data_IF_352826362781
#
_entry.id   IF_352826362781
#
_cell.length_a   1.000
_cell.length_b   1.000
_cell.length_c   1.000
_cell.angle_alpha   90.00
_cell.angle_beta   90.00
_cell.angle_gamma   90.00
#
_symmetry.space_group_name_H-M   'P 1'
#
loop_
_entity.id
_entity.type
_entity.pdbx_description
1 polymer ?
#
# COMPACT_ATOMS: atom_id res chain seq x y z
N UNK A 1 11.50 29.11 -15.93
CA UNK A 1 12.32 28.09 -16.08
C UNK A 1 11.67 26.89 -16.89
N UNK A 2 11.55 26.76 -18.08
CA UNK A 2 10.57 25.84 -18.64
C UNK A 2 11.12 24.46 -18.46
N UNK A 3 10.21 23.50 -18.54
CA UNK A 3 10.97 22.03 -18.36
C UNK A 3 10.62 21.97 -20.16
N UNK A 4 11.42 21.36 -20.35
CA UNK A 4 11.99 20.73 -21.65
C UNK A 4 11.39 19.99 -22.61
N UNK A 5 10.68 19.57 -22.39
CA UNK A 5 8.81 18.47 -22.47
C UNK A 5 9.35 17.40 -23.72
N UNK A 6 10.76 16.99 -23.05
CA UNK A 6 11.16 15.69 -23.84
C UNK A 6 10.72 14.45 -23.69
N UNK A 7 10.48 13.65 -24.68
CA UNK A 7 10.00 12.08 -24.39
C UNK A 7 10.27 11.54 -23.40
N UNK A 8 11.42 11.48 -22.83
CA UNK A 8 12.09 10.84 -22.40
C UNK A 8 12.21 11.72 -20.61
N UNK A 9 11.31 12.34 -20.25
CA UNK A 9 11.57 13.49 -19.16
C UNK A 9 10.16 13.01 -18.32
N UNK A 10 9.78 12.22 -17.32
CA UNK A 10 8.68 11.68 -16.57
C UNK A 10 8.12 12.87 -15.50
N UNK A 11 6.85 12.56 -16.01
CA UNK A 11 6.20 13.47 -14.78
C UNK A 11 5.62 13.00 -13.50
N UNK A 12 6.11 13.88 -12.69
CA UNK A 12 6.08 13.52 -11.19
C UNK A 12 5.14 14.39 -10.17
N UNK A 13 4.11 13.46 -9.79
CA UNK A 13 2.85 14.52 -8.80
C UNK A 13 3.90 14.89 -7.69
N UNK A 14 4.13 15.70 -6.98
CA UNK A 14 4.70 16.90 -6.08
C UNK A 14 3.88 17.12 -5.22
N UNK A 15 4.11 17.71 -3.68
CA UNK A 15 2.91 18.82 -3.18
C UNK A 15 2.84 20.20 -3.68
N UNK A 16 3.71 20.43 -4.82
CA UNK A 16 3.78 21.74 -5.32
C UNK A 16 2.93 21.46 -6.79
N UNK A 17 2.59 20.39 -7.45
CA UNK A 17 2.28 20.08 -9.02
C UNK A 17 3.04 19.47 -9.08
N UNK A 18 3.31 19.53 -10.66
CA UNK A 18 3.83 18.32 -11.61
C UNK A 18 5.61 18.99 -12.11
N UNK A 19 6.36 17.87 -11.71
CA UNK A 19 7.85 18.07 -11.60
C UNK A 19 8.06 17.02 -13.07
N UNK A 20 8.62 17.94 -13.99
CA UNK A 20 9.42 16.84 -15.19
C UNK A 20 10.45 16.14 -14.43
N UNK A 21 11.24 14.86 -14.82
CA UNK A 21 12.27 14.24 -14.22
C UNK A 21 12.70 13.70 -15.63
N UNK A 22 14.83 14.11 -16.08
CA UNK A 22 14.80 13.67 -17.05
C UNK A 22 15.29 12.18 -16.60
N UNK A 23 15.84 11.35 -17.49
CA UNK A 23 16.88 9.85 -17.20
C UNK A 23 18.13 10.50 -16.18
N UNK A 24 18.71 11.65 -16.33
CA UNK A 24 20.06 12.03 -15.68
C UNK A 24 19.93 12.31 -14.23
N UNK A 25 18.88 12.28 -13.91
CA UNK A 25 18.32 12.83 -12.41
C UNK A 25 19.19 12.24 -11.34
N UNK A 26 19.32 13.42 -10.37
CA UNK A 26 19.86 13.16 -9.31
C UNK A 26 19.35 11.85 -8.75
N UNK A 27 20.05 11.41 -7.51
CA UNK A 27 19.97 9.99 -6.82
C UNK A 27 18.50 10.50 -6.12
N UNK A 28 18.29 11.29 -5.21
CA UNK A 28 16.89 11.62 -4.80
C UNK A 28 15.60 11.41 -5.54
N UNK A 29 15.94 12.60 -6.98
CA UNK A 29 14.93 12.54 -8.46
C UNK A 29 14.03 10.61 -8.72
N UNK A 30 15.92 9.93 -8.79
CA UNK A 30 15.60 8.63 -9.10
C UNK A 30 14.78 7.90 -8.37
N UNK A 31 14.67 7.79 -6.74
CA UNK A 31 13.83 7.50 -5.70
C UNK A 31 12.68 7.77 -5.78
N UNK A 32 12.58 9.15 -5.92
CA UNK A 32 10.61 9.46 -6.68
C UNK A 32 10.23 9.26 -7.53
N UNK A 33 11.38 9.13 -8.44
CA UNK A 33 10.59 8.33 -9.90
C UNK A 33 10.55 6.59 -9.28
N UNK A 34 11.00 5.64 -9.17
CA UNK A 34 10.69 4.71 -8.89
C UNK A 34 10.21 4.45 -7.74
N UNK A 35 9.79 5.20 -6.43
CA UNK A 35 8.34 5.20 -5.65
C UNK A 35 7.07 5.25 -6.46
N UNK A 36 7.27 6.68 -7.15
CA UNK A 36 6.12 6.54 -7.96
C UNK A 36 5.80 5.36 -8.97
N UNK A 37 6.66 5.27 -9.64
CA UNK A 37 6.56 3.75 -10.38
C UNK A 37 5.90 2.97 -9.39
N UNK A 38 6.46 2.66 -8.58
CA UNK A 38 6.16 1.52 -7.84
C UNK A 38 4.70 1.79 -7.20
N UNK A 39 4.29 3.22 -6.54
CA UNK A 39 3.18 3.05 -6.37
C UNK A 39 1.79 2.86 -7.75
N UNK A 40 2.61 3.51 -9.05
CA UNK A 40 1.62 3.67 -10.25
C UNK A 40 1.19 1.54 -10.80
N UNK A 41 2.16 1.13 -10.10
CA UNK A 41 2.44 0.12 -10.30
C UNK A 41 1.80 -1.31 -9.54
N UNK A 42 1.16 -0.86 -8.15
CA UNK A 42 0.70 -1.36 -6.70
C UNK A 42 -0.76 -0.87 -7.68
N UNK A 43 -0.85 0.01 -7.94
CA UNK A 43 -2.37 0.88 -8.23
C UNK A 43 -2.77 -0.37 -9.46
N UNK A 44 -1.96 -0.47 -10.37
CA UNK A 44 -2.25 -1.43 -11.46
C UNK A 44 -2.66 -3.37 -11.01
N UNK A 45 -2.24 -3.42 -10.10
CA UNK A 45 -2.30 -4.61 -9.34
C UNK A 45 -3.33 -4.49 -8.36
N UNK A 46 -4.12 -3.71 -7.66
CA UNK A 46 -5.04 -3.31 -7.15
C UNK A 46 -6.43 -3.40 -7.88
N UNK A 47 -6.30 -2.60 -9.50
CA UNK A 47 -7.32 -2.39 -10.03
C UNK A 47 -7.64 -3.95 -10.86
N UNK A 48 -6.78 -4.88 -10.45
CA UNK A 48 -6.94 -6.09 -11.18
C UNK A 48 -8.05 -7.05 -10.42
N UNK A 49 -8.35 -6.24 -9.29
CA UNK A 49 -9.30 -6.94 -8.07
C UNK A 49 -10.51 -5.91 -8.64
N UNK A 50 -11.22 -6.26 -9.96
CA UNK A 50 -12.09 -5.71 -10.60
C UNK A 50 -13.58 -5.66 -10.54
N UNK A 51 -13.99 -6.87 -9.38
CA UNK A 51 -15.01 -7.24 -8.92
C UNK A 51 -15.41 -6.46 -7.06
N UNK A 52 -14.38 -5.37 -7.24
CA UNK A 52 -14.81 -4.48 -6.13
C UNK A 52 -14.51 -3.21 -6.48
N UNK A 53 -15.09 -2.38 -6.01
CA UNK A 53 -15.03 -0.57 -6.77
C UNK A 53 -14.07 -0.21 -6.25
N UNK A 54 -12.71 -0.39 -6.51
CA UNK A 54 -11.96 -0.06 -5.92
C UNK A 54 -11.23 1.32 -6.55
N UNK A 55 -11.39 2.07 -5.48
CA UNK A 55 -11.56 3.28 -5.37
C UNK A 55 -10.06 3.72 -4.78
N UNK A 56 -8.67 3.64 -5.63
CA UNK A 56 -7.26 4.03 -4.67
C UNK A 56 -7.14 5.41 -5.44
N UNK A 57 -7.79 6.05 -4.10
CA UNK A 57 -7.70 7.15 -3.65
C UNK A 57 -6.54 7.02 -3.23
N UNK A 58 -5.40 7.96 -3.71
CA UNK A 58 -3.97 8.32 -3.62
C UNK A 58 -4.22 9.69 -3.11
N UNK A 59 -4.83 10.36 -1.89
CA UNK A 59 -4.89 11.34 -0.58
C UNK A 59 -3.39 11.37 -0.74
N UNK A 60 -2.51 12.37 -0.99
CA UNK A 60 -1.88 12.83 -0.17
C UNK A 60 -2.53 14.06 0.33
N UNK A 61 -2.69 13.41 1.75
CA UNK A 61 -3.45 14.38 3.03
C UNK A 61 -2.66 13.94 4.53
N UNK A 62 -1.75 14.68 4.85
CA UNK A 62 -1.32 14.06 6.16
C UNK A 62 -2.32 14.00 7.19
N UNK A 63 -2.55 12.43 7.71
CA UNK A 63 -3.21 11.70 8.46
C UNK A 63 -2.52 11.31 9.87
N UNK A 64 -2.26 11.95 10.97
CA UNK A 64 -2.43 12.30 12.41
C UNK A 64 -0.80 12.60 12.29
N UNK A 65 -0.65 13.29 10.90
CA UNK A 65 1.12 14.32 11.03
C UNK A 65 1.72 13.45 10.21
N UNK A 66 1.52 12.26 9.78
CA UNK A 66 2.29 11.79 8.85
C UNK A 66 1.51 11.35 7.08
N UNK A 67 2.71 10.97 6.45
CA UNK A 67 2.33 10.84 4.53
C UNK A 67 2.00 9.39 4.10
N UNK A 68 0.72 8.69 4.19
CA UNK A 68 1.12 7.36 3.91
C UNK A 68 1.72 7.38 2.44
N UNK A 69 2.24 6.42 1.86
CA UNK A 69 2.69 6.58 0.54
C UNK A 69 1.13 6.53 -1.06
N UNK A 70 0.80 5.68 -0.24
CA UNK A 70 -1.39 5.37 -0.65
C UNK A 70 -2.02 5.53 0.32
N UNK A 71 -3.18 5.94 -0.59
CA UNK A 71 -4.32 4.95 0.48
C UNK A 71 -5.48 4.21 -0.42
N UNK A 72 -6.20 3.41 -0.49
CA UNK A 72 -7.05 2.95 -1.55
C UNK A 72 -8.24 2.16 -0.45
N UNK A 73 -9.36 2.35 -1.53
CA UNK A 73 -10.59 2.30 -0.72
C UNK A 73 -10.82 0.56 -1.17
N UNK A 74 -11.35 -0.39 -0.85
CA UNK A 74 -12.06 -1.69 -1.30
C UNK A 74 -13.47 -1.60 -1.19
N UNK A 75 -14.50 -1.29 -1.93
CA UNK A 75 -15.58 -1.58 -1.10
C UNK A 75 -16.28 -2.87 -2.26
N UNK A 76 -17.35 -3.34 -1.55
CA UNK A 76 -18.12 -4.79 -1.77
C UNK A 76 -19.76 -3.88 -2.40
N UNK A 77 -19.77 -4.34 -3.11
CA UNK A 77 -21.65 -3.37 -2.96
C UNK A 77 -21.98 -4.61 -2.82
N UNK A 78 -22.01 -6.00 -3.10
CA UNK A 78 -22.80 -7.40 -2.31
C UNK A 78 -22.84 -7.58 -1.28
N UNK A 79 -21.99 -6.97 -0.69
CA UNK A 79 -22.34 -6.91 1.26
C UNK A 79 -22.14 -5.63 1.60
N UNK A 80 -22.39 -4.51 0.94
CA UNK A 80 -22.51 -3.10 1.30
C UNK A 80 -20.90 -2.82 2.45
N UNK A 81 -19.93 -3.46 2.10
CA UNK A 81 -18.68 -3.03 3.29
C UNK A 81 -18.09 -2.86 2.21
N UNK A 82 -17.19 -1.22 2.88
CA UNK A 82 -16.15 -0.54 2.84
C UNK A 82 -14.50 -1.31 3.66
N UNK A 83 -13.82 -0.91 2.99
CA UNK A 83 -11.69 -1.46 3.85
C UNK A 83 -11.32 -0.35 3.34
N UNK A 84 -10.88 0.74 4.53
CA UNK A 84 -9.76 1.44 3.98
C UNK A 84 -8.29 0.56 4.25
N UNK A 85 -7.42 1.06 3.37
CA UNK A 85 -5.82 0.45 3.63
C UNK A 85 -5.36 1.73 3.09
N UNK A 86 -4.06 1.82 4.15
CA UNK A 86 -3.02 2.59 3.61
C UNK A 86 -1.70 1.23 2.98
N UNK A 87 -0.83 2.29 2.33
CA UNK A 87 0.32 1.60 1.58
C UNK A 87 1.37 2.11 1.68
N UNK A 88 2.61 1.51 2.49
CA UNK A 88 3.78 2.12 2.48
C UNK A 88 4.84 0.83 1.54
N UNK A 89 5.76 1.78 0.69
CA UNK A 89 6.36 0.83 -0.40
C UNK A 89 8.05 1.11 0.52
N UNK A 90 8.46 0.28 1.01
CA UNK A 90 9.95 0.10 1.23
C UNK A 90 10.58 -0.17 0.37
N UNK A 91 11.15 0.91 -0.28
CA UNK A 91 12.63 0.75 -1.50
C UNK A 91 13.92 1.01 -0.67
N UNK A 92 14.39 0.03 0.64
CA UNK A 92 15.43 -0.04 0.65
C UNK A 92 16.03 1.36 1.53
N UNK A 93 15.00 2.04 1.72
CA UNK A 93 15.99 3.63 2.10
C UNK A 93 15.61 3.78 3.42
N UNK A 94 14.67 3.49 3.82
CA UNK A 94 14.26 3.58 5.36
C UNK A 94 15.06 2.97 6.24
N UNK A 95 15.46 3.37 7.31
CA UNK A 95 16.01 2.49 8.60
C UNK A 95 14.91 1.58 8.86
N UNK A 96 14.74 0.35 9.55
CA UNK A 96 14.28 -0.70 9.73
C UNK A 96 14.09 -0.27 10.96
N UNK A 97 15.05 0.20 11.88
CA UNK A 97 14.82 0.21 13.39
C UNK A 97 14.35 2.00 13.67
N UNK A 98 14.41 2.49 12.83
CA UNK A 98 14.64 4.11 12.95
C UNK A 98 12.61 4.58 11.96
N UNK A 99 13.19 5.21 10.75
CA UNK A 99 11.65 5.35 10.39
C UNK A 99 10.29 4.80 10.01
N UNK A 100 10.84 3.08 9.42
CA UNK A 100 9.88 2.23 9.47
C UNK A 100 9.03 2.12 10.81
N UNK A 101 9.53 1.80 11.79
CA UNK A 101 9.46 1.69 13.01
C UNK A 101 8.75 3.04 13.70
N UNK A 102 9.18 4.10 13.73
CA UNK A 102 8.40 5.20 13.65
C UNK A 102 6.81 5.16 12.85
N UNK A 103 6.30 5.30 11.75
CA UNK A 103 5.64 4.79 10.67
C UNK A 103 4.64 3.68 11.19
N UNK A 104 5.25 2.19 11.99
CA UNK A 104 4.06 1.60 12.27
C UNK A 104 3.76 2.46 14.11
N UNK A 105 4.67 2.98 14.72
CA UNK A 105 3.97 3.67 15.79
C UNK A 105 2.80 4.62 15.52
N UNK A 106 3.03 5.60 14.58
CA UNK A 106 2.04 6.22 13.46
C UNK A 106 0.76 5.39 13.40
N UNK A 107 0.97 4.39 12.71
CA UNK A 107 -0.55 3.77 11.93
C UNK A 107 -0.77 3.19 13.74
N UNK A 108 -0.43 2.93 13.94
CA UNK A 108 -0.97 1.99 15.81
C UNK A 108 -1.88 3.81 16.48
N UNK A 109 -1.17 4.40 16.78
CA UNK A 109 -1.81 5.91 16.94
C UNK A 109 -3.33 6.08 16.62
N UNK A 110 -3.11 6.42 14.98
CA UNK A 110 -4.11 6.30 14.29
C UNK A 110 -5.19 5.32 14.15
N UNK A 111 -5.02 4.28 14.52
CA UNK A 111 -6.10 2.87 14.41
C UNK A 111 -6.49 3.32 16.13
N UNK A 112 -5.62 3.41 17.63
CA UNK A 112 -6.21 3.49 18.27
C UNK A 112 -7.25 4.45 18.60
N UNK A 113 -6.89 6.12 17.88
CA UNK A 113 -7.43 7.01 17.80
C UNK A 113 -8.70 7.08 17.56
N UNK A 114 -8.83 6.27 16.64
CA UNK A 114 -10.12 5.96 14.99
C UNK A 114 -10.02 6.89 14.65
N UNK A 115 -8.89 7.85 14.05
CA UNK A 115 -9.27 9.26 13.21
C UNK A 115 -8.63 9.06 11.91
N UNK A 116 -8.92 7.95 11.46
CA UNK A 116 -8.71 7.31 10.27
C UNK A 116 -10.37 7.51 9.67
N UNK A 117 -11.17 7.73 10.54
CA UNK A 117 -12.83 7.85 10.56
C UNK A 117 -13.27 9.11 9.77
N UNK A 118 -12.07 9.83 10.29
CA UNK A 118 -12.08 11.41 9.52
C UNK A 118 -12.51 11.18 8.07
N UNK A 119 -11.65 10.37 7.31
CA UNK A 119 -11.47 10.41 5.68
C UNK A 119 -12.62 9.63 5.26
N UNK A 120 -13.41 9.02 6.53
CA UNK A 120 -14.94 8.08 5.76
C UNK A 120 -15.53 7.40 7.01
N UNK A 121 -16.50 7.87 7.36
CA UNK A 121 -17.10 7.04 8.54
C UNK A 121 -17.59 5.55 8.08
N UNK A 122 -17.77 5.12 6.87
CA UNK A 122 -18.12 4.07 6.40
C UNK A 122 -17.69 2.77 6.37
N UNK A 123 -15.83 3.28 6.93
CA UNK A 123 -15.27 1.69 6.79
C UNK A 123 -15.25 1.13 7.82
N UNK A 124 -15.84 -0.25 7.67
CA UNK A 124 -15.91 -1.02 8.02
C UNK A 124 -14.40 -2.13 8.88
N UNK A 125 -12.95 -1.47 8.42
CA UNK A 125 -11.77 -1.65 8.64
C UNK A 125 -10.85 -0.95 7.79
N UNK A 126 -9.74 -0.99 9.21
CA UNK A 126 -8.72 -0.19 8.46
C UNK A 126 -7.25 -1.39 8.82
N UNK A 127 -6.62 -1.20 7.46
CA UNK A 127 -5.48 -2.33 7.68
C UNK A 127 -4.32 -1.25 6.72
N UNK A 128 -3.02 -1.56 6.85
CA UNK A 128 -1.97 -0.99 6.70
C UNK A 128 -1.23 -1.97 5.92
N UNK A 129 -0.62 -1.88 4.82
CA UNK A 129 -0.17 -2.90 4.05
C UNK A 129 1.41 -1.92 3.41
N UNK A 130 2.25 -2.98 4.09
CA UNK A 130 3.84 -2.87 3.71
C UNK A 130 4.13 -3.62 2.32
N UNK A 131 4.80 -3.30 1.67
CA UNK A 131 5.66 -3.80 0.70
C UNK A 131 6.56 -3.68 0.18
N UNK A 132 7.91 -4.81 1.04
CA UNK A 132 9.21 -4.45 1.11
C UNK A 132 9.98 -4.90 -0.24
N UNK A 133 10.75 -3.91 -0.56
CA UNK A 133 11.85 -4.54 -1.55
C UNK A 133 12.07 -5.86 -1.83
N UNK A 134 12.61 -6.48 -0.55
CA UNK A 134 12.75 -7.93 -1.16
C UNK A 134 12.62 -8.71 0.59
N UNK A 135 12.13 -9.82 0.51
CA UNK A 135 11.95 -10.83 1.19
C UNK A 135 13.38 -10.35 2.50
N UNK A 136 14.99 -10.32 2.62
CA UNK A 136 15.47 -10.03 3.66
C UNK A 136 14.80 -9.09 4.37
N UNK A 137 14.83 -7.67 3.94
CA UNK A 137 13.98 -6.87 4.38
C UNK A 137 12.71 -6.92 5.29
N UNK A 138 11.22 -7.82 4.29
CA UNK A 138 10.98 -8.17 5.33
C UNK A 138 10.71 -8.52 6.62
N UNK A 139 11.84 -9.72 6.50
CA UNK A 139 11.77 -10.11 7.26
C UNK A 139 12.74 -9.77 8.38
N UNK A 140 13.52 -8.90 8.34
CA UNK A 140 13.99 -7.86 9.05
C UNK A 140 12.95 -6.67 10.16
N UNK A 141 12.12 -6.45 8.83
CA UNK A 141 11.20 -5.62 9.88
C UNK A 141 9.85 -6.63 10.49
N UNK A 142 9.89 -7.73 9.89
CA UNK A 142 8.89 -8.88 11.15
C UNK A 142 9.74 -9.49 12.47
N UNK A 143 11.07 -9.16 12.36
CA UNK A 143 12.05 -9.49 13.83
C UNK A 143 12.09 -8.33 14.41
N UNK A 144 11.41 -7.50 14.39
CA UNK A 144 10.97 -5.86 15.19
C UNK A 144 10.56 -6.33 16.48
N UNK A 145 9.84 -7.92 16.74
CA UNK A 145 9.89 -8.26 18.11
C UNK A 145 8.48 -7.72 18.91
N UNK A 146 8.27 -6.00 18.47
CA UNK A 146 7.29 -5.32 18.98
C UNK A 146 5.88 -5.62 18.54
N UNK A 147 4.63 -6.53 19.39
CA UNK A 147 3.58 -5.71 18.62
C UNK A 147 3.21 -5.49 17.70
N UNK A 148 3.98 -6.44 16.31
CA UNK A 148 3.15 -6.11 15.07
C UNK A 148 1.81 -6.45 14.68
N UNK A 149 0.90 -5.39 14.86
CA UNK A 149 -0.68 -5.41 15.16
C UNK A 149 -1.34 -6.21 14.30
N UNK A 150 -2.25 -7.01 14.57
CA UNK A 150 -3.57 -7.80 13.49
C UNK A 150 -3.91 -6.73 11.99
N UNK A 151 -3.71 -5.60 11.93
CA UNK A 151 -3.90 -4.33 11.23
C UNK A 151 -2.83 -4.59 10.42
N UNK A 152 -1.76 -4.38 10.49
CA UNK A 152 -0.56 -4.96 9.56
C UNK A 152 0.09 -5.81 9.17
N UNK A 153 -0.31 -5.73 7.75
CA UNK A 153 0.25 -6.93 7.09
C UNK A 153 1.33 -6.31 5.79
N UNK A 154 2.17 -7.38 5.45
CA UNK A 154 2.91 -6.93 4.34
C UNK A 154 3.44 -8.37 4.18
N UNK A 155 4.36 -7.64 2.71
CA UNK A 155 4.71 -8.87 1.71
C UNK A 155 6.22 -8.21 0.97
N UNK A 156 6.48 -8.81 0.19
CA UNK A 156 7.67 -8.64 -0.83
C UNK A 156 7.13 -8.60 -2.52
N UNK A 157 7.98 -7.57 -2.77
CA UNK A 157 7.39 -6.81 -4.25
C UNK A 157 7.55 -8.20 -5.41
N UNK A 158 8.37 -8.71 -5.09
CA UNK A 158 8.51 -10.12 -5.76
C UNK A 158 6.87 -11.33 -6.03
N UNK A 159 6.71 -11.17 -4.28
CA UNK A 159 5.27 -11.82 -3.91
C UNK A 159 4.25 -11.14 -5.09
N UNK A 160 4.42 -10.12 -4.76
CA UNK A 160 3.33 -8.96 -5.30
C UNK A 160 3.08 -9.20 -6.54
N UNK A 161 4.22 -8.78 -7.42
CA UNK A 161 4.50 -8.63 -8.81
C UNK A 161 3.90 -10.57 -9.39
N UNK A 162 4.32 -11.64 -8.66
CA UNK A 162 3.98 -12.92 -9.43
C UNK A 162 2.85 -13.21 -8.97
N UNK A 163 2.05 -13.08 -8.24
CA UNK A 163 0.57 -13.48 -7.79
C UNK A 163 -0.65 -12.44 -7.52
N UNK A 164 0.08 -10.80 -7.82
CA UNK A 164 -1.16 -10.04 -7.69
C UNK A 164 -1.92 -9.89 -6.11
N UNK A 165 -2.09 -8.68 -5.79
CA UNK A 165 -2.48 -7.95 -4.45
C UNK A 165 -3.56 -9.00 -3.64
N UNK A 166 -4.84 -9.06 -4.50
CA UNK A 166 -5.83 -9.89 -4.12
C UNK A 166 -5.11 -11.58 -3.54
N UNK A 167 -4.05 -12.05 -3.78
CA UNK A 167 -3.56 -13.41 -3.70
C UNK A 167 -2.81 -13.45 -1.77
N UNK A 168 -3.01 -14.77 -1.56
CA UNK A 168 -2.31 -15.09 -0.24
C UNK A 168 -1.30 -15.50 0.09
N UNK A 169 -0.22 -13.97 -0.03
CA UNK A 169 0.89 -13.49 -0.11
C UNK A 169 1.09 -12.85 1.09
N UNK A 170 -0.06 -12.00 1.94
CA UNK A 170 0.23 -11.13 2.85
C UNK A 170 0.41 -11.74 4.33
N UNK A 171 1.52 -10.99 5.14
CA UNK A 171 1.83 -11.92 6.37
C UNK A 171 1.35 -10.67 7.23
N UNK A 172 0.47 -11.02 8.47
CA UNK A 172 -0.12 -10.66 9.68
C UNK A 172 0.18 -10.67 10.58
N UNK A 173 0.61 -9.44 11.20
CA UNK A 173 1.66 -9.45 12.43
C UNK A 173 2.63 -9.94 12.07
N UNK A 174 3.39 -10.40 13.46
CA UNK A 174 4.54 -11.01 13.83
C UNK A 174 5.07 -12.43 13.64
N UNK A 175 3.88 -12.89 13.82
CA UNK A 175 4.03 -14.25 14.73
C UNK A 175 3.77 -15.46 13.44
N UNK A 176 2.94 -15.14 12.96
CA UNK A 176 2.68 -16.35 11.75
C UNK A 176 3.12 -16.40 10.48
N UNK A 177 4.21 -17.59 9.96
CA UNK A 177 4.50 -17.61 8.97
C UNK A 177 2.85 -17.95 7.58
N UNK A 178 1.78 -17.79 7.95
CA UNK A 178 0.69 -18.04 7.61
C UNK A 178 0.70 -16.64 6.30
N UNK A 179 0.12 -16.83 5.41
CA UNK A 179 -0.54 -16.26 4.43
C UNK A 179 -1.94 -15.89 3.97
N UNK A 180 -2.24 -14.95 4.25
CA UNK A 180 -3.53 -14.49 3.73
C UNK A 180 -3.15 -13.51 2.29
N UNK A 181 -5.06 -13.56 1.79
CA UNK A 181 -5.37 -12.64 0.93
C UNK A 181 -6.08 -11.33 1.90
N UNK A 182 -5.70 -10.50 1.35
CA UNK A 182 -6.58 -8.98 1.86
C UNK A 182 -8.02 -9.15 1.42
N UNK A 183 -8.60 -9.87 0.81
CA UNK A 183 -10.00 -10.08 0.41
C UNK A 183 -10.42 -11.23 1.12
N UNK A 184 -9.77 -11.89 1.89
CA UNK A 184 -10.21 -12.87 2.62
C UNK A 184 -11.19 -13.46 2.25
N UNK A 185 -12.54 -14.20 2.96
CA UNK A 185 -13.60 -14.46 2.77
C UNK A 185 -13.93 -14.31 1.41
N UNK A 186 -13.86 -12.99 0.56
CA UNK A 186 -14.52 -12.05 -0.52
C UNK A 186 -13.90 -13.09 -2.00
N UNK A 187 -12.60 -13.99 -1.28
CA UNK A 187 -12.10 -14.95 -2.65
C UNK A 187 -13.76 -15.61 -2.80
N UNK A 188 -14.10 -16.84 -1.74
CA UNK A 188 -14.70 -17.65 -1.99
C UNK A 188 -16.04 -17.07 -2.68
N UNK A 189 -16.68 -16.46 -2.41
CA UNK A 189 -18.31 -15.53 -3.30
C UNK A 189 -17.44 -15.41 -4.48
N UNK A 190 -16.29 -15.65 -5.31
CA UNK A 190 -16.48 -14.99 -6.65
C UNK A 190 -16.54 -16.64 -7.54
N UNK A 191 -15.83 -17.80 -6.59
CA UNK A 191 -15.69 -19.52 -7.39
C UNK A 191 -17.03 -20.11 -7.00
N UNK A 192 -18.43 -19.58 -6.38
CA UNK A 192 -19.52 -20.05 -6.07
C UNK A 192 -20.52 -19.62 -7.50
N UNK A 193 -19.68 -18.21 -8.01
CA UNK A 193 -20.84 -18.06 -9.17
C UNK A 193 -20.42 -18.71 -10.72
N UNK A 194 -19.58 -19.17 -10.94
CA UNK A 194 -19.06 -20.22 -12.09
C UNK A 194 -19.22 -21.72 -11.88
N UNK A 195 -20.09 -21.95 -10.72
CA UNK A 195 -20.91 -23.43 -11.32
C UNK A 195 -22.77 -23.25 -11.42
N UNK A 196 -22.96 -22.21 -11.77
CA UNK A 196 -24.25 -22.35 -12.20
C UNK A 196 -24.48 -22.20 -13.68
N UNK A 197 -24.30 -22.83 -14.77
CA UNK A 197 -24.62 -22.88 -15.84
C UNK A 197 -24.72 -24.25 -16.59
#
# INVERSE_FOLDING_TARGET
>A
MESSGRPENLILPTPKGFKAVGVNAKPLEQRLFLHQYYLNWCRIKFDDLKQFAVRPTFQVRSIGGFWPDGTLVLRSEKLDKSLLFFLEVDMGTESISGELAAKRGAYRELFSSRTYKEIGQYFNGFRVLFVFSDKSRLRAFLRLKRDLYSFIWSTDFQSLNRSGAGAAIWQRGAETSEQFSILGSLQSVTTDSEQTT
#
